data_IF_303964958314
#
_entry.id   IF_303964958314
#
_cell.length_a   1.000
_cell.length_b   1.000
_cell.length_c   1.000
_cell.angle_alpha   90.00
_cell.angle_beta   90.00
_cell.angle_gamma   90.00
#
_symmetry.space_group_name_H-M   'P 1'
#
loop_
_entity.id
_entity.type
_entity.pdbx_description
1 polymer ?
#
# COMPACT_ATOMS: atom_id res chain seq x y z
N UNK A 1 -25.05 22.39 -28.83
CA UNK A 1 -24.32 21.24 -28.17
C UNK A 1 -25.02 20.69 -27.14
N UNK A 2 -25.25 19.57 -26.84
CA UNK A 2 -25.95 19.21 -25.41
C UNK A 2 -24.92 18.92 -24.58
N UNK A 3 -25.36 19.60 -23.42
CA UNK A 3 -24.53 19.49 -22.16
C UNK A 3 -24.09 18.07 -21.09
N UNK A 4 -23.19 17.62 -21.29
CA UNK A 4 -22.98 16.60 -21.00
C UNK A 4 -22.76 16.16 -19.23
N UNK A 5 -24.00 15.87 -18.88
CA UNK A 5 -24.66 15.39 -17.69
C UNK A 5 -23.72 14.56 -17.16
N UNK A 6 -23.43 15.23 -15.71
CA UNK A 6 -22.50 14.51 -15.16
C UNK A 6 -22.71 14.74 -13.56
N UNK A 7 -22.84 12.98 -13.06
CA UNK A 7 -23.77 12.60 -11.66
C UNK A 7 -21.96 12.72 -10.51
N UNK A 8 -21.89 13.29 -9.74
CA UNK A 8 -20.69 13.25 -8.83
C UNK A 8 -20.53 11.54 -8.24
N UNK A 9 -19.65 11.20 -8.48
CA UNK A 9 -19.68 9.41 -7.91
C UNK A 9 -18.91 10.03 -6.31
N UNK A 10 -19.53 8.99 -5.30
CA UNK A 10 -19.49 8.78 -3.93
C UNK A 10 -18.60 7.76 -3.77
N UNK A 11 -17.00 7.99 -3.55
CA UNK A 11 -16.21 6.60 -3.81
C UNK A 11 -15.85 6.69 -2.06
N UNK A 12 -16.67 7.02 -1.35
CA UNK A 12 -15.81 7.06 0.19
C UNK A 12 -16.02 5.37 0.97
N UNK A 13 -17.33 4.77 0.46
CA UNK A 13 -18.06 3.55 1.03
C UNK A 13 -17.09 2.21 0.07
N UNK A 14 -16.31 2.77 -0.73
CA UNK A 14 -15.40 1.91 -1.64
C UNK A 14 -14.44 1.75 -1.26
N UNK A 15 -13.75 3.17 -1.11
CA UNK A 15 -12.29 3.10 -0.61
C UNK A 15 -11.61 2.55 0.40
N UNK A 16 -10.54 2.35 0.62
CA UNK A 16 -10.33 1.99 2.04
C UNK A 16 -9.62 2.54 2.77
N UNK A 17 -10.15 1.59 4.43
CA UNK A 17 -9.84 3.42 5.65
C UNK A 17 -8.57 3.77 5.34
N UNK A 18 -8.28 5.31 5.51
CA UNK A 18 -6.89 6.06 5.31
C UNK A 18 -7.19 6.84 6.22
N UNK A 19 -5.53 6.94 6.59
CA UNK A 19 -5.47 8.21 7.87
C UNK A 19 -4.15 8.52 7.49
N UNK A 20 -3.90 9.84 7.35
CA UNK A 20 -2.50 10.75 6.98
C UNK A 20 -2.22 10.29 5.86
N UNK A 21 -3.09 10.34 4.68
CA UNK A 21 -2.59 9.85 3.24
C UNK A 21 -2.22 8.67 3.11
N UNK A 22 -2.04 7.42 4.35
CA UNK A 22 -1.71 6.06 3.72
C UNK A 22 -3.33 5.15 4.41
N UNK A 23 -3.03 4.05 3.93
CA UNK A 23 -4.11 2.66 4.43
C UNK A 23 -3.99 2.89 5.70
N UNK A 24 -4.98 2.57 6.51
CA UNK A 24 -4.99 2.08 8.17
C UNK A 24 -4.34 1.36 8.25
N UNK A 25 -4.16 0.01 7.45
CA UNK A 25 -3.19 -0.93 7.98
C UNK A 25 -1.03 -0.42 7.67
N UNK A 26 -0.89 -0.07 6.92
CA UNK A 26 -0.08 0.89 6.40
C UNK A 26 0.75 1.79 7.69
N UNK A 27 -0.36 2.34 8.34
CA UNK A 27 -0.07 3.22 9.14
C UNK A 27 -0.21 2.73 10.56
N UNK A 28 -0.83 1.65 10.89
CA UNK A 28 -0.26 0.75 12.05
C UNK A 28 0.86 0.25 11.90
N UNK A 29 1.14 -0.41 10.98
CA UNK A 29 2.52 -1.14 10.65
C UNK A 29 3.87 -0.58 10.66
N UNK A 30 3.27 1.06 10.80
CA UNK A 30 4.44 1.87 10.54
C UNK A 30 4.67 2.59 11.76
N UNK A 31 3.50 2.68 12.72
CA UNK A 31 3.54 2.97 14.03
C UNK A 31 4.38 1.37 14.88
N UNK A 32 3.99 0.28 14.54
CA UNK A 32 5.01 -0.75 15.46
C UNK A 32 6.28 -0.29 14.79
N UNK A 33 6.78 -0.64 13.88
CA UNK A 33 8.24 -0.45 13.29
C UNK A 33 8.90 0.67 13.96
N UNK A 34 7.66 1.61 13.93
CA UNK A 34 8.60 3.28 14.54
C UNK A 34 8.98 2.62 16.37
N UNK A 35 7.63 2.19 16.82
CA UNK A 35 8.36 1.87 18.39
C UNK A 35 9.13 0.29 18.76
N UNK A 36 8.97 -0.55 18.07
CA UNK A 36 10.13 -1.43 17.63
C UNK A 36 11.71 -0.81 17.81
N UNK A 37 11.99 -0.19 16.49
CA UNK A 37 13.05 0.72 16.53
C UNK A 37 13.91 1.65 17.54
N UNK A 38 12.44 1.97 18.11
CA UNK A 38 12.53 2.89 19.18
C UNK A 38 12.92 2.14 20.59
N UNK A 39 12.73 1.20 20.71
CA UNK A 39 12.95 0.13 22.18
C UNK A 39 13.99 -0.66 21.61
N UNK A 40 14.50 -0.93 20.24
CA UNK A 40 15.82 -1.06 20.25
C UNK A 40 17.13 -0.38 20.37
N UNK A 41 16.60 0.94 19.72
CA UNK A 41 18.03 1.91 20.28
C UNK A 41 17.96 3.32 20.82
N UNK A 42 16.99 2.89 21.98
CA UNK A 42 16.54 3.34 22.91
C UNK A 42 16.59 5.21 22.30
N UNK A 43 16.82 5.32 21.23
CA UNK A 43 16.87 7.10 20.58
C UNK A 43 15.40 7.39 19.72
N UNK A 44 15.07 9.12 19.88
CA UNK A 44 13.99 10.04 19.52
C UNK A 44 14.62 10.18 18.20
N UNK A 45 16.09 9.73 17.66
CA UNK A 45 16.30 9.51 16.33
C UNK A 45 15.84 8.83 15.69
N UNK A 46 15.28 7.61 16.10
CA UNK A 46 14.44 7.06 14.61
C UNK A 46 13.39 7.29 14.17
N UNK A 47 12.72 8.46 14.81
CA UNK A 47 11.25 8.99 14.07
C UNK A 47 11.68 9.67 12.84
N UNK A 48 12.88 10.10 12.09
CA UNK A 48 13.11 10.68 10.84
C UNK A 48 13.04 9.10 10.03
N UNK A 49 13.02 7.71 10.69
CA UNK A 49 13.10 6.49 10.09
C UNK A 49 11.56 5.98 9.41
N UNK A 50 10.81 6.58 10.58
CA UNK A 50 9.41 6.54 10.68
C UNK A 50 8.58 7.10 9.71
N UNK A 51 8.87 8.57 9.53
CA UNK A 51 8.58 9.68 8.54
C UNK A 51 8.92 8.85 6.97
N UNK A 52 10.34 8.74 7.22
CA UNK A 52 10.61 8.14 5.14
C UNK A 52 10.15 6.88 5.25
N UNK A 53 9.61 6.49 6.23
CA UNK A 53 8.52 4.73 5.67
C UNK A 53 7.48 5.61 5.20
N UNK A 54 6.70 6.59 6.51
CA UNK A 54 5.58 6.87 6.22
C UNK A 54 5.15 7.99 4.47
N UNK A 55 6.38 8.34 4.45
CA UNK A 55 6.45 9.36 3.01
C UNK A 55 6.33 8.52 1.99
N UNK A 56 7.04 7.03 1.69
CA UNK A 56 7.22 6.53 0.70
C UNK A 56 5.30 5.44 0.75
N UNK A 57 4.72 5.25 1.68
CA UNK A 57 3.47 4.98 1.96
C UNK A 57 2.86 6.05 1.11
N UNK A 58 2.81 7.49 1.67
CA UNK A 58 1.97 8.10 1.02
C UNK A 58 2.47 8.39 -0.47
N UNK A 59 3.50 8.73 -1.42
CA UNK A 59 3.90 8.42 -2.47
C UNK A 59 3.04 6.90 -3.21
N UNK A 60 3.01 6.08 -2.58
CA UNK A 60 2.31 5.12 -2.95
C UNK A 60 1.00 5.14 -3.73
N UNK A 61 0.01 5.93 -2.48
CA UNK A 61 -1.29 5.96 -1.84
C UNK A 61 -1.69 7.05 -2.94
N UNK A 62 -0.72 7.69 -3.41
CA UNK A 62 -1.68 8.70 -4.43
C UNK A 62 -1.91 8.17 -5.61
N UNK A 63 -0.74 7.13 -6.12
CA UNK A 63 -0.92 6.18 -7.71
C UNK A 63 -2.56 5.49 -7.42
N UNK A 64 -2.25 4.86 -6.44
CA UNK A 64 -3.70 3.95 -5.86
C UNK A 64 -3.63 3.85 -4.21
N UNK A 65 -4.99 3.74 -3.72
CA UNK A 65 -5.07 3.97 -2.05
C UNK A 65 -4.64 2.54 -1.80
N UNK A 66 -5.12 1.52 -2.58
CA UNK A 66 -4.73 0.17 -2.42
C UNK A 66 -3.76 -1.09 -2.97
N UNK A 67 -2.79 0.05 -2.96
CA UNK A 67 -1.27 -0.94 -3.42
C UNK A 67 -1.07 -1.63 -2.77
N UNK A 68 -0.92 -1.61 -1.46
CA UNK A 68 -0.19 -2.27 -0.11
C UNK A 68 -1.16 -3.61 -0.27
N UNK A 69 -2.27 -3.78 -0.08
CA UNK A 69 -3.16 -4.76 0.21
C UNK A 69 -2.81 -5.80 -1.08
N UNK A 70 -3.26 -4.80 -2.32
CA UNK A 70 -3.03 -5.50 -3.06
C UNK A 70 -1.52 -6.08 -3.83
N UNK A 71 -0.26 -5.33 -3.35
CA UNK A 71 0.54 -6.13 -3.07
C UNK A 71 0.63 -7.62 -2.18
N UNK A 72 0.35 -7.46 -1.14
CA UNK A 72 -0.11 -8.27 -0.40
C UNK A 72 -0.63 -9.30 -1.00
N UNK A 73 -1.79 -9.06 -1.47
CA UNK A 73 -2.63 -10.43 -1.79
C UNK A 73 -1.93 -10.84 -2.99
N UNK A 74 -1.21 -10.02 -4.07
CA UNK A 74 -0.13 -10.32 -4.99
C UNK A 74 0.50 -11.62 -4.49
N UNK A 75 1.75 -11.13 -3.03
CA UNK A 75 2.41 -12.50 -2.92
C UNK A 75 2.27 -13.40 -2.23
N UNK A 76 0.70 -13.41 -1.31
CA UNK A 76 0.03 -14.27 -0.59
C UNK A 76 -0.95 -15.52 -1.66
N UNK A 77 -1.66 -14.81 -2.86
CA UNK A 77 -2.30 -15.28 -3.26
C UNK A 77 -2.00 -15.81 -4.68
N UNK A 78 -0.82 -14.61 -4.92
CA UNK A 78 -0.79 -15.19 -6.60
C UNK A 78 1.47 -15.05 -7.08
N UNK A 79 1.91 -15.95 -6.00
CA UNK A 79 3.19 -15.92 -5.97
C UNK A 79 4.07 -16.31 -7.53
N UNK A 80 4.95 -15.63 -7.82
CA UNK A 80 5.90 -16.16 -9.28
C UNK A 80 6.12 -17.50 -9.16
N UNK A 81 5.71 -18.46 -10.46
CA UNK A 81 5.71 -19.56 -10.70
C UNK A 81 7.22 -19.41 -11.25
N UNK A 82 7.84 -21.30 -11.18
CA UNK A 82 9.36 -21.11 -11.97
C UNK A 82 9.44 -20.72 -13.58
N UNK A 83 8.20 -20.95 -14.06
CA UNK A 83 8.24 -20.76 -15.47
C UNK A 83 7.82 -19.34 -16.28
N UNK A 84 7.79 -18.60 -15.13
CA UNK A 84 7.17 -17.25 -15.11
C UNK A 84 8.32 -16.42 -16.09
N UNK A 85 10.18 -16.87 -15.64
CA UNK A 85 10.63 -16.20 -16.66
C UNK A 85 10.40 -16.54 -17.91
N UNK A 86 10.24 -17.56 -18.54
CA UNK A 86 9.55 -17.79 -20.19
C UNK A 86 8.63 -17.10 -20.21
N UNK A 87 7.42 -17.06 -19.86
CA UNK A 87 5.94 -16.85 -20.08
C UNK A 87 5.58 -15.53 -19.61
N UNK A 88 6.42 -14.71 -18.78
CA UNK A 88 6.52 -13.05 -18.28
C UNK A 88 4.73 -12.96 -17.80
N UNK A 89 4.70 -14.53 -17.45
CA UNK A 89 3.40 -14.58 -16.17
C UNK A 89 3.19 -15.61 -15.69
N UNK A 90 2.37 -15.82 -14.71
CA UNK A 90 1.94 -17.09 -14.05
C UNK A 90 1.47 -17.84 -15.31
N UNK A 91 1.88 -18.88 -15.74
CA UNK A 91 1.30 -20.12 -16.11
C UNK A 91 0.57 -21.13 -15.84
N UNK A 92 -0.47 -21.86 -15.60
CA UNK A 92 -1.04 -23.03 -14.78
C UNK A 92 -1.35 -23.95 -16.08
N UNK A 93 -0.51 -24.35 -17.43
CA UNK A 93 -0.35 -25.27 -17.63
C UNK A 93 0.64 -25.99 -17.20
N UNK A 94 0.49 -27.26 -16.69
CA UNK A 94 1.50 -28.56 -16.09
C UNK A 94 2.56 -28.63 -16.90
#
# INVERSE_FOLDING_TARGET
MEELERTPLFTALTRPQMFAGVTYNYFIINAVIAAELFLIFRSVWVLPAALIIHGIGVLLCLREPRIIDLWLTRVSRCPRVRNHKIWRCNSYRP
#
